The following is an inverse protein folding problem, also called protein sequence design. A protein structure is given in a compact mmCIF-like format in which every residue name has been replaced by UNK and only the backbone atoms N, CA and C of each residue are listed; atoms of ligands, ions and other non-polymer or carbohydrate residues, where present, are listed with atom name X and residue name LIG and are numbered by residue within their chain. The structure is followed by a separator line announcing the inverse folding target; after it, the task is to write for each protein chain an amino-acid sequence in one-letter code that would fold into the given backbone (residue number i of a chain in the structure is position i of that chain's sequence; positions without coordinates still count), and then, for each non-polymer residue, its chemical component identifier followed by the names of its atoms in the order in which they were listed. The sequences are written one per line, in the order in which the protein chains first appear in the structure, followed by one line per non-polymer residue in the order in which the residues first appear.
data_IF_756512377042
#
_entry.id   IF_756512377042
#
_cell.length_a   1.000
_cell.length_b   1.000
_cell.length_c   1.000
_cell.angle_alpha   90.00
_cell.angle_beta   90.00
_cell.angle_gamma   90.00
#
_symmetry.space_group_name_H-M   'P 1'
#
loop_
_entity.id
_entity.type
_entity.pdbx_description
1 polymer ?
#
# COMPACT_ATOMS: atom_id res chain seq x y z
N UNK A 1 27.82 -69.11 23.09
CA UNK A 1 27.90 -69.39 21.04
C UNK A 1 26.57 -68.48 21.13
N UNK A 2 26.72 -67.61 20.50
CA UNK A 2 25.73 -67.01 19.39
C UNK A 2 24.59 -66.58 20.07
N UNK A 3 23.77 -65.31 20.07
CA UNK A 3 23.67 -64.27 19.22
C UNK A 3 21.86 -64.84 18.59
N UNK A 4 21.48 -63.46 18.51
CA UNK A 4 21.18 -62.40 18.16
C UNK A 4 19.81 -61.81 18.28
N UNK A 5 19.81 -60.56 19.28
CA UNK A 5 18.56 -60.27 19.32
C UNK A 5 18.57 -59.07 18.03
N UNK A 6 17.65 -59.36 17.14
CA UNK A 6 17.13 -58.37 16.36
C UNK A 6 16.30 -57.45 16.64
N UNK A 7 16.35 -56.36 16.89
CA UNK A 7 15.93 -55.10 16.92
C UNK A 7 15.60 -55.14 15.74
N UNK A 8 13.99 -55.11 15.15
CA UNK A 8 13.62 -54.37 14.24
C UNK A 8 13.49 -52.96 14.22
N UNK A 9 14.61 -52.00 14.21
CA UNK A 9 13.95 -50.35 14.45
C UNK A 9 13.83 -50.30 13.21
N UNK A 10 12.50 -49.34 13.64
CA UNK A 10 11.64 -48.85 12.48
C UNK A 10 12.55 -47.94 11.88
N UNK A 11 13.65 -47.99 10.59
CA UNK A 11 14.13 -47.14 9.31
C UNK A 11 12.58 -46.57 8.17
N UNK A 12 11.58 -46.27 8.77
CA UNK A 12 10.53 -45.51 7.60
C UNK A 12 11.23 -44.22 7.72
N UNK A 13 11.91 -43.86 6.68
CA UNK A 13 12.62 -43.01 5.80
C UNK A 13 11.52 -41.72 6.15
N UNK A 14 10.96 -40.78 7.53
CA UNK A 14 10.68 -39.85 7.30
C UNK A 14 11.08 -38.85 6.13
N UNK A 15 10.19 -38.59 5.27
CA UNK A 15 10.31 -38.02 3.71
C UNK A 15 9.88 -36.62 4.61
N UNK A 16 10.92 -35.85 5.23
CA UNK A 16 10.48 -34.03 5.07
C UNK A 16 10.76 -33.74 4.06
N UNK A 17 9.47 -33.50 3.84
CA UNK A 17 9.08 -32.43 2.75
C UNK A 17 9.58 -31.17 3.55
N UNK A 18 10.77 -30.74 2.14
CA UNK A 18 11.37 -29.66 2.48
C UNK A 18 10.23 -28.83 1.66
N UNK A 19 9.80 -27.70 2.48
CA UNK A 19 8.95 -26.83 2.21
C UNK A 19 9.58 -26.17 1.17
N UNK A 20 9.36 -26.11 0.12
CA UNK A 20 9.78 -25.18 -0.98
C UNK A 20 10.06 -23.82 -1.37
N UNK A 21 8.61 -23.32 -0.55
CA UNK A 21 8.46 -21.92 -0.41
C UNK A 21 7.15 -21.75 0.62
N UNK A 22 7.18 -20.85 1.44
CA UNK A 22 5.96 -20.04 2.58
C UNK A 22 5.22 -20.62 2.19
N UNK A 23 3.92 -21.06 3.16
CA UNK A 23 2.46 -20.64 2.87
C UNK A 23 2.16 -19.75 2.34
N UNK A 24 1.29 -19.41 1.30
CA UNK A 24 0.19 -18.19 1.55
C UNK A 24 -0.67 -18.41 2.17
N UNK A 25 -0.46 -18.01 3.68
CA UNK A 25 -1.74 -17.48 4.50
C UNK A 25 -2.81 -16.20 4.35
N UNK A 26 -2.52 -15.77 3.32
CA UNK A 26 -3.15 -14.00 2.88
C UNK A 26 -2.38 -13.72 2.12
N UNK A 27 -3.91 -13.49 1.02
CA UNK A 27 -3.54 -12.36 -0.44
C UNK A 27 -2.48 -11.25 0.04
N UNK A 28 -2.49 -10.57 0.56
CA UNK A 28 -1.90 -9.32 0.95
C UNK A 28 -0.60 -9.23 1.59
N UNK A 29 -0.50 -9.19 2.76
CA UNK A 29 0.30 -9.72 3.98
C UNK A 29 0.70 -10.55 4.42
N UNK A 30 2.07 -11.50 3.82
CA UNK A 30 2.68 -12.63 4.72
C UNK A 30 3.84 -12.24 5.85
N UNK A 31 3.71 -12.16 7.02
CA UNK A 31 4.55 -11.33 7.30
C UNK A 31 5.36 -12.81 8.75
N UNK A 32 6.16 -13.62 7.96
CA UNK A 32 6.49 -14.47 7.99
C UNK A 32 7.88 -14.33 9.50
N UNK A 33 8.66 -13.35 9.37
CA UNK A 33 9.72 -12.61 10.59
C UNK A 33 9.48 -11.74 11.03
N UNK A 34 8.01 -11.42 11.33
CA UNK A 34 7.47 -10.48 12.69
C UNK A 34 8.59 -9.31 12.12
N UNK A 35 8.70 -8.32 10.77
CA UNK A 35 9.43 -7.20 11.12
C UNK A 35 7.86 -5.88 10.91
N UNK A 36 7.03 -6.47 10.92
CA UNK A 36 5.34 -5.57 10.94
C UNK A 36 4.33 -5.69 11.84
N UNK A 37 4.55 -4.58 12.81
CA UNK A 37 3.75 -4.56 14.04
C UNK A 37 2.07 -4.52 13.33
N UNK A 38 1.00 -4.76 14.04
CA UNK A 38 -0.14 -5.22 13.50
C UNK A 38 -0.92 -4.13 12.66
N UNK A 39 -0.65 -3.06 13.30
CA UNK A 39 -1.02 -1.49 12.69
C UNK A 39 -0.71 -1.42 11.56
N UNK A 40 0.66 -1.55 11.16
CA UNK A 40 1.20 -1.51 10.10
C UNK A 40 0.66 -2.56 9.16
N UNK A 41 0.66 -3.93 9.65
CA UNK A 41 -0.32 -4.57 8.62
C UNK A 41 -0.76 -4.62 8.22
N UNK A 42 -2.21 -3.95 8.85
CA UNK A 42 -3.29 -3.37 8.75
C UNK A 42 -3.54 -2.42 7.81
N UNK A 43 -2.71 -1.39 7.68
CA UNK A 43 -2.73 -0.66 6.47
C UNK A 43 -2.31 -1.08 5.70
N UNK A 44 -0.96 -2.16 5.63
CA UNK A 44 -0.65 -2.24 4.07
C UNK A 44 -1.44 -2.88 3.13
N UNK A 45 -2.15 -4.09 4.19
CA UNK A 45 -3.59 -4.57 3.79
C UNK A 45 -4.73 -4.25 3.54
N UNK A 46 -4.98 -2.55 4.12
CA UNK A 46 -6.17 -1.78 3.20
C UNK A 46 -5.87 -1.15 2.23
N UNK A 47 -4.41 -0.73 1.98
CA UNK A 47 -3.70 0.05 0.86
C UNK A 47 -3.61 -1.26 -0.71
N UNK A 48 -3.50 -2.45 -0.43
CA UNK A 48 -3.31 -3.26 -1.05
C UNK A 48 -4.76 -4.11 -1.42
N UNK A 49 -5.80 -3.94 -1.05
CA UNK A 49 -7.36 -4.08 -1.06
C UNK A 49 -7.50 -3.09 -1.96
N UNK A 50 -7.93 -2.07 -1.65
CA UNK A 50 -8.12 -0.39 -2.44
C UNK A 50 -7.32 -0.68 -3.94
N UNK A 51 -5.92 -1.12 -4.00
CA UNK A 51 -5.51 -1.20 -5.47
C UNK A 51 -6.09 -2.52 -6.15
N UNK A 52 -6.02 -3.61 -5.48
CA UNK A 52 -7.36 -4.73 -6.55
C UNK A 52 -8.44 -4.13 -6.58
N UNK A 53 -9.12 -3.70 -5.87
CA UNK A 53 -10.60 -3.44 -6.33
C UNK A 53 -10.87 -1.98 -7.42
N UNK A 54 -9.79 -1.16 -7.01
CA UNK A 54 -9.97 -0.19 -7.96
C UNK A 54 -9.42 -0.12 -9.74
N UNK A 55 -8.21 -1.31 -9.68
CA UNK A 55 -7.32 -1.21 -10.42
C UNK A 55 -7.43 -2.70 -11.10
N UNK A 56 -8.10 -3.70 -10.30
CA UNK A 56 -7.53 -5.01 -10.39
C UNK A 56 -6.56 -5.96 -10.28
N UNK A 57 -5.67 -5.11 -9.57
CA UNK A 57 -4.24 -5.19 -9.60
C UNK A 57 -3.84 -6.33 -8.42
N UNK A 58 -3.67 -7.60 -8.78
CA UNK A 58 -2.77 -8.14 -6.88
C UNK A 58 -1.69 -7.61 -6.59
N UNK A 59 -1.47 -7.24 -5.42
CA UNK A 59 -0.02 -7.22 -4.71
C UNK A 59 0.04 -7.76 -3.60
N UNK A 60 1.19 -8.37 -3.25
CA UNK A 60 1.48 -9.20 -2.12
C UNK A 60 2.41 -8.51 -1.47
N UNK A 61 2.84 -8.64 -0.09
CA UNK A 61 3.86 -8.60 0.56
C UNK A 61 4.33 -9.52 1.52
N UNK A 62 5.52 -9.99 0.91
CA UNK A 62 6.00 -11.48 2.11
C UNK A 62 7.16 -10.80 3.00
N UNK A 63 7.64 -11.35 4.02
CA UNK A 63 8.76 -11.26 4.78
C UNK A 63 9.16 -12.56 5.31
N UNK A 64 10.62 -12.51 5.07
CA UNK A 64 10.89 -14.33 5.70
C UNK A 64 12.35 -14.12 6.54
N UNK A 65 12.53 -15.00 7.44
CA UNK A 65 13.92 -14.51 7.81
C UNK A 65 15.14 -15.09 7.27
N UNK A 66 15.10 -16.13 6.54
CA UNK A 66 15.78 -15.92 5.49
C UNK A 66 15.51 -16.93 4.36
N UNK A 67 15.97 -17.19 3.71
CA UNK A 67 15.43 -17.81 1.94
C UNK A 67 16.17 -19.39 1.90
N UNK A 68 17.38 -19.38 3.16
CA UNK A 68 17.80 -20.73 3.22
C UNK A 68 17.12 -21.59 4.15
N UNK A 69 15.84 -20.95 5.18
CA UNK A 69 14.90 -21.76 5.44
C UNK A 69 13.62 -22.34 4.49
N UNK A 70 13.96 -22.77 3.31
CA UNK A 70 13.33 -22.99 2.03
C UNK A 70 14.39 -23.57 1.17
N UNK A 71 13.15 -23.82 0.14
CA UNK A 71 14.01 -24.56 -1.18
C UNK A 71 15.12 -24.00 -1.32
N UNK A 72 16.08 -24.52 -2.22
CA UNK A 72 17.06 -24.50 -2.52
C UNK A 72 17.01 -23.43 -3.86
N UNK A 73 17.42 -22.29 -3.69
CA UNK A 73 17.18 -21.18 -4.74
C UNK A 73 18.53 -20.32 -4.48
N UNK A 74 19.46 -20.46 -5.43
CA UNK A 74 20.93 -19.68 -5.67
C UNK A 74 20.77 -17.91 -5.12
N UNK A 75 19.83 -17.35 -5.56
CA UNK A 75 19.79 -15.95 -5.09
C UNK A 75 18.21 -15.34 -4.90
N UNK A 76 18.64 -14.19 -4.26
CA UNK A 76 16.88 -13.91 -3.71
C UNK A 76 15.77 -13.77 -5.64
N UNK A 77 16.56 -13.32 -6.61
CA UNK A 77 15.86 -13.29 -7.42
C UNK A 77 15.23 -14.59 -7.88
N UNK A 78 15.67 -15.31 -8.02
CA UNK A 78 15.12 -16.84 -8.16
C UNK A 78 14.17 -17.25 -7.46
N UNK A 79 14.52 -16.80 -5.81
CA UNK A 79 13.41 -17.35 -5.00
C UNK A 79 12.48 -16.90 -5.55
N UNK A 80 12.18 -15.54 -5.33
CA UNK A 80 11.16 -14.53 -5.85
C UNK A 80 10.00 -14.92 -6.52
N UNK A 81 10.72 -15.65 -7.73
CA UNK A 81 10.06 -15.54 -8.91
C UNK A 81 9.80 -16.91 -8.72
N UNK A 82 10.13 -17.73 -8.63
CA UNK A 82 9.75 -18.97 -7.94
C UNK A 82 8.49 -19.13 -7.14
N UNK A 83 8.11 -18.09 -6.14
CA UNK A 83 7.53 -17.67 -4.94
C UNK A 83 6.60 -17.54 -5.93
N UNK A 84 6.28 -16.11 -6.68
CA UNK A 84 5.36 -15.51 -7.32
C UNK A 84 4.41 -16.63 -7.87
N UNK A 85 5.69 -17.91 -9.06
CA UNK A 85 4.72 -18.36 -10.08
C UNK A 85 4.29 -19.62 -9.00
N UNK A 86 4.90 -20.03 -8.23
CA UNK A 86 4.01 -20.80 -7.07
C UNK A 86 2.35 -20.04 -6.30
N UNK A 87 2.79 -19.25 -6.39
CA UNK A 87 1.28 -18.43 -5.41
C UNK A 87 0.22 -17.99 -6.75
N UNK A 88 0.69 -17.91 -7.88
CA UNK A 88 0.00 -17.37 -8.99
C UNK A 88 -0.37 -15.93 -8.79
N UNK A 89 0.64 -14.97 -8.49
CA UNK A 89 -0.10 -13.81 -7.96
C UNK A 89 -0.14 -12.98 -9.23
N UNK A 90 -1.24 -12.48 -9.32
CA UNK A 90 -1.91 -11.21 -10.19
C UNK A 90 -2.70 -11.84 -11.20
N UNK A 91 -3.19 -11.72 -11.90
CA UNK A 91 -4.18 -11.97 -13.29
C UNK A 91 -3.96 -12.88 -14.43
N UNK A 92 -4.11 -14.13 -14.31
CA UNK A 92 -3.15 -14.81 -15.67
C UNK A 92 -3.34 -14.36 -17.20
N UNK A 93 -4.49 -13.21 -17.21
CA UNK A 93 -4.42 -12.61 -18.54
C UNK A 93 -3.49 -11.42 -18.68
N UNK A 94 -3.77 -10.70 -17.79
CA UNK A 94 -3.01 -10.05 -17.48
C UNK A 94 -1.57 -9.70 -17.17
N UNK A 95 -1.31 -10.73 -16.47
CA UNK A 95 0.16 -11.43 -15.89
C UNK A 95 0.51 -9.80 -14.94
N UNK A 96 -0.20 -9.01 -14.33
CA UNK A 96 -0.37 -7.79 -13.92
C UNK A 96 0.12 -7.78 -12.47
N UNK A 97 0.65 -9.08 -11.62
CA UNK A 97 0.89 -9.47 -10.06
C UNK A 97 2.15 -8.52 -10.12
N UNK A 98 2.25 -8.50 -8.46
CA UNK A 98 3.42 -7.77 -7.59
C UNK A 98 3.64 -8.05 -6.73
N UNK A 99 5.22 -9.15 -6.33
CA UNK A 99 5.40 -9.59 -4.98
C UNK A 99 6.55 -8.49 -4.63
N UNK A 100 6.40 -8.18 -3.12
CA UNK A 100 7.31 -7.30 -2.49
C UNK A 100 7.79 -8.67 -1.45
N UNK A 101 9.47 -9.06 -1.51
CA UNK A 101 9.91 -9.97 -0.88
C UNK A 101 11.07 -9.37 0.01
N UNK A 102 10.86 -9.69 1.35
CA UNK A 102 12.03 -8.79 2.30
C UNK A 102 13.04 -9.92 3.47
N UNK A 103 13.67 -10.25 2.82
CA UNK A 103 14.39 -11.30 3.73
C UNK A 103 15.31 -10.90 4.87
N UNK A 104 15.18 -10.94 6.07
CA UNK A 104 15.82 -10.24 7.09
C UNK A 104 17.35 -10.49 7.08
N UNK A 105 17.34 -11.71 7.54
CA UNK A 105 18.89 -12.19 7.78
C UNK A 105 19.91 -12.50 6.56
N UNK A 106 19.14 -12.58 5.48
CA UNK A 106 20.03 -12.19 4.30
C UNK A 106 20.30 -10.63 3.69
N UNK A 107 19.65 -9.90 4.42
CA UNK A 107 19.58 -8.11 4.41
C UNK A 107 19.09 -8.23 2.83
N UNK A 108 18.71 -8.81 2.02
CA UNK A 108 18.40 -9.06 0.75
C UNK A 108 16.39 -8.13 0.68
N UNK A 109 16.20 -7.65 -0.71
CA UNK A 109 14.40 -7.36 -0.47
C UNK A 109 14.52 -7.82 -2.14
N UNK A 110 13.01 -8.42 -2.82
CA UNK A 110 12.98 -7.83 -4.06
C UNK A 110 11.63 -7.34 -4.21
N UNK A 111 11.09 -6.53 -5.19
CA UNK A 111 10.15 -6.60 -5.95
C UNK A 111 10.29 -7.28 -7.23
N UNK A 112 9.31 -8.62 -7.43
CA UNK A 112 8.49 -9.32 -8.43
C UNK A 112 7.70 -8.49 -8.91
N UNK A 113 7.94 -8.78 -10.50
CA UNK A 113 6.76 -7.80 -11.29
C UNK A 113 6.35 -9.18 -11.83
N UNK A 114 4.76 -9.41 -12.26
CA UNK A 114 4.49 -10.19 -13.62
C UNK A 114 4.58 -9.35 -14.58
N UNK A 115 4.55 -10.65 -15.79
CA UNK A 115 5.27 -10.58 -16.95
C UNK A 115 4.27 -9.62 -18.40
N UNK A 116 3.53 -9.01 -17.58
CA UNK A 116 2.35 -8.18 -18.28
C UNK A 116 3.21 -6.66 -17.78
N UNK A 117 4.28 -6.49 -16.90
CA UNK A 117 4.87 -5.16 -16.78
C UNK A 117 6.22 -5.41 -18.08
N UNK A 118 5.84 -4.11 -18.69
CA UNK A 118 7.18 -4.15 -19.51
C UNK A 118 8.81 -3.56 -18.77
N UNK A 119 9.59 -4.52 -19.45
CA UNK A 119 10.68 -4.03 -18.65
C UNK A 119 11.22 -2.68 -18.39
N UNK A 120 10.71 -1.22 -18.68
CA UNK A 120 10.78 -0.15 -18.55
C UNK A 120 10.21 -0.33 -16.93
N UNK A 121 9.36 -0.66 -16.16
CA UNK A 121 9.00 -0.56 -14.93
C UNK A 121 10.53 -1.48 -14.03
N UNK A 122 11.31 -2.02 -14.42
CA UNK A 122 12.18 -2.63 -13.42
C UNK A 122 13.25 -1.60 -12.95
N UNK A 123 13.37 -0.65 -13.83
CA UNK A 123 14.46 0.45 -13.43
C UNK A 123 13.51 1.46 -12.57
N UNK A 124 11.96 1.62 -12.96
CA UNK A 124 11.18 2.11 -12.14
C UNK A 124 11.11 1.48 -10.40
N UNK A 125 11.21 0.44 -10.48
CA UNK A 125 10.96 -0.34 -8.78
C UNK A 125 12.39 -0.09 -8.16
N UNK A 126 13.56 -0.41 -9.55
CA UNK A 126 14.60 -0.03 -8.79
C UNK A 126 14.86 1.21 -7.92
N UNK A 127 14.12 2.32 -8.03
CA UNK A 127 14.03 3.32 -7.41
C UNK A 127 13.42 3.40 -6.53
N UNK A 128 12.20 2.73 -6.48
CA UNK A 128 11.75 2.27 -4.98
C UNK A 128 12.57 1.70 -4.05
N UNK A 129 13.38 0.73 -4.47
CA UNK A 129 13.85 0.15 -3.43
C UNK A 129 15.09 0.90 -3.05
N UNK A 130 15.78 1.09 -3.77
CA UNK A 130 17.22 2.20 -3.56
C UNK A 130 16.73 3.72 -2.48
N UNK A 131 15.81 4.43 -2.92
CA UNK A 131 15.08 5.48 -2.72
C UNK A 131 14.04 5.36 -1.22
N UNK A 132 13.45 4.28 -1.10
CA UNK A 132 12.04 4.27 -0.66
C UNK A 132 12.79 3.28 0.65
N UNK A 133 12.56 1.63 0.13
CA UNK A 133 12.99 0.81 1.21
C UNK A 133 14.45 0.77 1.86
N UNK A 134 15.31 0.53 1.08
CA UNK A 134 17.13 0.46 1.77
C UNK A 134 17.33 1.48 2.61
N UNK A 135 17.30 2.52 2.08
CA UNK A 135 16.95 4.28 3.81
C UNK A 135 16.57 3.19 5.02
N UNK A 136 15.45 3.02 5.02
CA UNK A 136 14.82 2.49 6.31
C UNK A 136 15.45 1.79 6.85
N UNK A 137 15.77 0.32 5.87
CA UNK A 137 16.24 -1.03 6.23
C UNK A 137 17.53 -0.94 7.32
N UNK A 138 18.78 0.23 6.34
CA UNK A 138 19.96 0.58 6.67
C UNK A 138 19.40 1.31 8.51
N UNK A 139 18.52 1.69 9.14
CA UNK A 139 18.60 2.41 10.14
C UNK A 139 17.71 1.18 10.90
N UNK A 140 16.96 -0.07 10.29
CA UNK A 140 16.81 -0.87 11.42
C UNK A 140 15.26 -0.83 11.32
N UNK A 141 14.62 0.11 10.96
CA UNK A 141 13.21 0.49 10.82
C UNK A 141 12.66 -0.08 9.76
N UNK A 142 12.63 -1.74 9.77
CA UNK A 142 11.52 -2.41 8.62
C UNK A 142 10.40 -1.81 8.75
N UNK A 143 9.25 -1.55 9.86
CA UNK A 143 7.95 -1.81 9.21
C UNK A 143 7.48 -0.25 8.45
N UNK A 144 8.36 0.69 8.48
CA UNK A 144 8.52 2.11 8.03
C UNK A 144 8.74 2.06 6.89
N UNK A 145 9.67 0.92 6.36
CA UNK A 145 10.15 0.90 5.08
C UNK A 145 9.28 0.29 4.32
N UNK A 146 8.29 -0.89 5.28
CA UNK A 146 8.14 -1.54 4.31
C UNK A 146 6.58 -1.10 3.71
N UNK A 147 6.13 -0.12 4.96
CA UNK A 147 4.76 0.75 4.81
C UNK A 147 4.98 1.28 3.59
N UNK A 148 6.55 2.35 3.27
CA UNK A 148 6.32 3.55 2.96
C UNK A 148 6.67 2.60 1.48
N UNK A 149 7.71 1.97 1.36
CA UNK A 149 8.10 1.49 0.16
C UNK A 149 6.80 1.05 -0.78
N UNK A 150 5.65 -0.29 0.22
CA UNK A 150 4.84 -0.55 -0.10
C UNK A 150 3.66 0.53 -1.15
N UNK A 151 3.69 1.47 -0.40
CA UNK A 151 2.64 2.72 -0.99
C UNK A 151 3.27 3.26 -2.51
N UNK A 152 5.29 3.17 -2.21
CA UNK A 152 5.52 3.70 -3.18
C UNK A 152 5.11 2.75 -4.59
N UNK A 153 5.61 1.75 -4.35
CA UNK A 153 5.23 0.78 -5.32
C UNK A 153 3.97 0.57 -5.99
N UNK A 154 2.79 0.58 -5.27
CA UNK A 154 1.42 1.03 -5.72
C UNK A 154 1.55 2.53 -6.55
N UNK A 155 1.97 3.31 -6.09
CA UNK A 155 1.91 4.66 -7.09
C UNK A 155 2.75 4.75 -8.10
N UNK A 156 3.48 3.75 -8.59
CA UNK A 156 4.61 3.64 -9.58
C UNK A 156 4.50 2.21 -10.43
N UNK A 157 3.42 1.45 -10.06
CA UNK A 157 3.34 0.47 -10.52
C UNK A 157 1.83 0.30 -11.67
N UNK A 158 0.86 1.49 -11.41
CA UNK A 158 0.04 2.49 -12.35
C UNK A 158 0.22 1.79 -13.92
N UNK A 159 -0.05 0.92 -14.34
CA UNK A 159 -0.47 0.53 -15.76
C UNK A 159 -1.38 1.10 -16.60
N UNK A 160 -0.94 1.87 -17.50
CA UNK A 160 -2.12 2.08 -18.31
C UNK A 160 -2.70 1.24 -19.41
N UNK A 161 -3.37 0.12 -19.08
CA UNK A 161 -4.23 -0.96 -19.30
C UNK A 161 -4.91 -0.65 -20.75
N UNK A 162 -4.29 -0.55 -22.09
CA UNK A 162 -4.93 0.02 -23.15
C UNK A 162 -5.33 -1.38 -23.82
N UNK A 163 -6.57 -1.76 -24.04
CA UNK A 163 -7.46 -2.99 -24.97
C UNK A 163 -6.86 -3.17 -26.34
N UNK A 164 -5.55 -3.87 -26.46
CA UNK A 164 -5.06 -4.25 -27.86
C UNK A 164 -5.73 -4.62 -29.05
N UNK A 165 -7.42 -4.72 -28.50
CA UNK A 165 -8.00 -5.26 -29.81
C UNK A 165 -8.90 -4.27 -30.17
N UNK A 166 -9.41 -3.00 -29.07
CA UNK A 166 -10.00 -2.59 -29.56
C UNK A 166 -9.50 -0.55 -29.40
N UNK A 167 -8.31 -0.73 -29.05
CA UNK A 167 -7.75 0.99 -28.61
C UNK A 167 -8.51 1.67 -27.48
N UNK A 168 -9.32 0.63 -26.74
CA UNK A 168 -9.92 1.55 -25.40
C UNK A 168 -9.61 1.37 -24.25
N UNK A 169 -9.43 2.52 -23.13
CA UNK A 169 -9.00 2.32 -21.67
C UNK A 169 -9.70 1.74 -20.81
N UNK A 170 -9.54 0.83 -20.75
CA UNK A 170 -10.78 -0.09 -19.36
C UNK A 170 -11.04 0.24 -17.97
N UNK A 171 -10.76 1.52 -17.63
CA UNK A 171 -11.49 2.13 -16.54
C UNK A 171 -12.62 3.47 -16.55
N UNK A 172 -13.39 3.29 -15.99
CA UNK A 172 -14.65 3.74 -15.83
C UNK A 172 -14.80 5.41 -15.80
N UNK A 173 -15.66 6.27 -16.13
CA UNK A 173 -16.20 7.57 -15.74
C UNK A 173 -15.49 8.99 -15.80
N UNK A 174 -15.59 9.63 -17.00
CA UNK A 174 -16.14 11.00 -17.38
C UNK A 174 -16.19 11.24 -18.39
N UNK A 175 -17.50 12.05 -18.66
CA UNK A 175 -17.72 12.54 -20.08
C UNK A 175 -17.21 13.85 -21.04
N UNK A 176 -16.58 13.02 -21.90
CA UNK A 176 -16.43 13.37 -23.44
C UNK A 176 -16.86 15.23 -23.72
N UNK A 177 -16.43 15.61 -23.21
CA UNK A 177 -16.88 17.27 -23.50
C UNK A 177 -15.22 18.06 -23.61
N UNK A 178 -13.97 17.34 -22.29
CA UNK A 178 -12.41 18.21 -22.52
C UNK A 178 -11.62 17.52 -23.52
N UNK A 179 -11.76 16.77 -24.11
CA UNK A 179 -10.74 16.46 -25.07
C UNK A 179 -10.59 16.76 -26.38
N UNK A 180 -11.43 18.16 -26.71
CA UNK A 180 -11.13 18.87 -27.84
C UNK A 180 -10.48 20.25 -27.59
N UNK A 181 -9.68 20.59 -26.12
CA UNK A 181 -8.75 22.01 -26.01
C UNK A 181 -7.65 21.09 -26.32
N UNK A 182 -7.10 20.20 -25.99
CA UNK A 182 -5.30 19.84 -25.58
C UNK A 182 -4.85 19.24 -27.11
N UNK A 183 -5.63 19.39 -28.08
CA UNK A 183 -4.86 18.63 -29.50
C UNK A 183 -3.86 19.58 -29.96
N UNK A 184 -3.70 20.79 -29.77
CA UNK A 184 -2.95 21.82 -30.73
C UNK A 184 -1.35 22.23 -30.31
N UNK A 185 -1.17 21.94 -29.11
CA UNK A 185 0.05 21.95 -28.65
C UNK A 185 0.59 20.59 -28.44
N UNK A 186 0.91 19.81 -29.68
CA UNK A 186 2.25 19.18 -29.67
C UNK A 186 3.85 19.36 -28.60
N UNK A 187 4.18 18.92 -28.31
CA UNK A 187 5.41 19.29 -27.20
C UNK A 187 5.82 18.66 -26.26
N UNK A 188 5.40 17.71 -25.34
CA UNK A 188 6.09 17.66 -24.15
C UNK A 188 6.26 16.57 -24.13
N UNK A 189 7.05 15.28 -24.44
CA UNK A 189 7.57 14.16 -24.46
C UNK A 189 9.06 13.73 -23.49
N UNK A 190 8.63 14.48 -22.69
CA UNK A 190 9.85 14.83 -21.93
C UNK A 190 9.87 14.56 -20.38
N UNK A 191 8.50 13.79 -19.99
CA UNK A 191 8.60 14.14 -18.36
C UNK A 191 8.18 13.46 -17.42
N UNK A 192 8.87 11.87 -17.87
CA UNK A 192 8.68 10.87 -17.22
C UNK A 192 9.39 11.05 -15.42
N UNK A 193 10.37 11.91 -15.27
CA UNK A 193 10.91 12.14 -14.04
C UNK A 193 10.48 13.52 -13.62
N UNK A 194 10.94 14.72 -14.93
CA UNK A 194 10.24 16.02 -14.14
C UNK A 194 8.90 15.73 -14.31
N UNK A 195 7.72 14.86 -14.45
CA UNK A 195 6.43 15.08 -14.43
C UNK A 195 6.06 15.35 -13.34
N UNK A 196 6.84 14.40 -12.28
CA UNK A 196 6.38 14.56 -10.76
C UNK A 196 7.00 15.58 -9.83
N UNK A 197 8.50 16.27 -10.27
CA UNK A 197 8.51 17.12 -9.69
C UNK A 197 8.00 18.55 -9.70
N UNK A 198 7.53 18.63 -11.64
CA UNK A 198 6.63 19.49 -11.66
C UNK A 198 5.35 19.46 -11.28
N UNK A 199 4.76 18.26 -11.05
CA UNK A 199 3.36 18.28 -10.74
C UNK A 199 3.05 18.70 -8.76
N UNK A 200 4.26 18.02 -7.96
CA UNK A 200 4.22 18.39 -7.06
C UNK A 200 4.78 19.83 -6.97
N UNK A 201 5.92 20.34 -7.50
CA UNK A 201 6.22 21.80 -7.47
C UNK A 201 4.98 22.52 -8.16
N UNK A 202 4.00 22.26 -9.23
CA UNK A 202 3.12 22.73 -9.66
C UNK A 202 1.76 22.94 -8.33
N UNK A 203 2.32 21.68 -7.76
CA UNK A 203 0.87 21.66 -6.35
C UNK A 203 1.27 22.31 -5.42
N UNK A 204 2.67 22.74 -4.91
CA UNK A 204 3.38 23.56 -4.12
C UNK A 204 2.56 24.76 -4.37
N UNK A 205 3.46 25.27 -5.88
CA UNK A 205 3.24 26.48 -6.47
C UNK A 205 1.57 26.97 -6.60
N UNK A 206 0.81 26.05 -6.64
CA UNK A 206 -0.70 26.91 -6.88
C UNK A 206 -1.25 26.61 -5.45
N UNK A 207 -0.96 25.94 -4.60
CA UNK A 207 -0.94 25.89 -2.41
C UNK A 207 -0.55 27.49 -2.55
N UNK A 208 1.01 27.81 -2.89
CA UNK A 208 1.23 29.44 -2.17
C UNK A 208 0.67 29.76 -3.21
N UNK A 209 0.38 30.27 -4.11
CA UNK A 209 0.16 31.59 -5.31
C UNK A 209 -1.21 31.80 -4.52
N UNK A 210 -1.24 33.27 -4.53
CA UNK A 210 -1.93 34.08 -3.33
C UNK A 210 -3.35 34.14 -4.04
N UNK A 211 -4.66 34.48 -3.75
CA UNK A 211 -6.04 34.89 -4.82
C UNK A 211 -6.13 36.07 -4.95
N UNK A 212 -6.60 36.28 -5.44
CA UNK A 212 -7.29 37.74 -5.77
C UNK A 212 -8.47 37.72 -4.50
N UNK A 213 -8.75 38.77 -4.37
CA UNK A 213 -9.81 39.40 -3.28
C UNK A 213 -10.93 39.51 -4.42
N UNK A 214 -11.88 39.08 -4.08
CA UNK A 214 -13.24 38.66 -4.84
C UNK A 214 -13.66 40.78 -4.99
N UNK A 215 -13.81 40.85 -3.66
CA UNK A 215 -14.13 42.48 -3.51
C UNK A 215 -13.34 43.22 -4.07
N UNK A 216 -11.98 43.55 -3.72
CA UNK A 216 -10.89 44.67 -4.23
C UNK A 216 -10.23 44.01 -5.01
N UNK A 217 -10.18 42.80 -5.88
CA UNK A 217 -9.28 42.73 -6.50
C UNK A 217 -7.58 42.65 -6.23
N UNK A 218 -7.29 42.98 -4.89
CA UNK A 218 -5.66 43.01 -4.26
C UNK A 218 -5.32 40.85 -4.21
N UNK A 219 -4.39 41.12 -4.31
CA UNK A 219 -3.56 39.22 -4.10
C UNK A 219 -3.53 39.95 -2.48
N UNK A 220 -4.31 38.40 -1.72
CA UNK A 220 -4.36 38.05 -0.31
C UNK A 220 -3.09 37.84 0.40
N UNK A 221 -3.07 37.64 1.54
CA UNK A 221 -1.85 37.50 2.01
C UNK A 221 -2.31 36.23 3.16
N UNK A 222 -1.28 35.24 2.96
CA UNK A 222 -1.67 34.18 3.90
C UNK A 222 -1.36 34.44 5.57
N UNK A 223 -2.28 34.30 5.67
CA UNK A 223 -1.88 34.23 7.83
C UNK A 223 -0.94 33.00 8.12
N UNK A 224 -0.33 33.46 9.22
CA UNK A 224 0.68 32.32 10.16
C UNK A 224 -0.03 31.33 10.47
N UNK A 225 0.17 30.57 11.33
CA UNK A 225 -0.44 29.23 11.91
C UNK A 225 -1.41 29.80 13.05
N UNK A 226 -0.43 30.84 13.85
CA UNK A 226 -1.32 31.72 14.93
C UNK A 226 -2.23 32.75 14.84
N UNK A 227 -2.16 33.27 13.61
CA UNK A 227 -3.41 34.50 13.54
C UNK A 227 -4.29 33.33 12.39
N UNK A 228 -4.50 32.56 11.82
CA UNK A 228 -5.61 31.89 10.57
C UNK A 228 -6.38 31.03 11.87
N UNK A 229 -6.30 30.74 12.88
CA UNK A 229 -6.86 29.97 13.96
C UNK A 229 -8.11 30.73 14.62
N UNK A 230 -7.97 31.99 14.63
CA UNK A 230 -9.06 32.93 14.66
C UNK A 230 -10.00 32.98 13.69
N UNK A 231 -10.08 32.47 12.29
CA UNK A 231 -10.49 32.37 11.34
C UNK A 231 -11.01 31.02 10.84
N UNK A 232 -10.71 30.12 11.94
CA UNK A 232 -11.32 28.10 11.78
C UNK A 232 -11.74 28.19 12.55
N UNK A 233 -12.84 26.85 12.23
CA UNK A 233 -14.11 26.98 13.09
C UNK A 233 -13.13 25.85 14.39
N UNK A 234 -13.81 25.86 15.21
CA UNK A 234 -13.54 24.54 16.42
C UNK A 234 -13.18 23.32 15.81
N UNK A 235 -13.61 22.88 15.18
CA UNK A 235 -13.47 21.37 14.37
C UNK A 235 -12.87 21.11 13.20
N UNK A 236 -12.34 22.63 12.59
CA UNK A 236 -11.28 22.46 11.60
C UNK A 236 -10.12 23.07 12.47
N UNK A 237 -9.64 23.72 13.38
CA UNK A 237 -8.62 23.47 14.61
C UNK A 237 -8.44 22.04 15.19
N UNK A 238 -9.51 21.45 15.02
CA UNK A 238 -9.56 20.12 15.77
C UNK A 238 -8.81 19.40 14.80
N UNK A 239 -9.43 19.52 13.17
CA UNK A 239 -8.40 18.48 12.41
C UNK A 239 -7.10 19.01 12.12
N UNK A 240 -6.43 20.09 12.27
CA UNK A 240 -5.17 20.66 12.36
C UNK A 240 -4.60 20.19 13.38
N UNK A 241 -5.02 20.24 14.44
CA UNK A 241 -4.39 19.32 15.74
C UNK A 241 -3.89 18.23 16.04
N UNK A 242 -4.88 17.48 15.46
CA UNK A 242 -4.43 15.49 14.93
C UNK A 242 -3.77 15.76 13.59
N UNK A 243 -3.49 16.90 12.78
CA UNK A 243 -2.57 16.64 11.58
C UNK A 243 -3.64 15.53 10.28
N UNK A 244 -4.87 15.98 10.66
CA UNK A 244 -5.74 15.04 9.84
C UNK A 244 -6.13 16.38 8.86
N UNK A 245 -6.60 17.27 8.36
CA UNK A 245 -6.75 17.85 7.99
C UNK A 245 -5.45 19.26 8.26
N UNK A 246 -4.59 20.51 6.85
CA UNK A 246 -4.04 21.43 7.38
C UNK A 246 -5.01 22.66 6.49
N UNK A 247 -5.55 23.87 6.75
CA UNK A 247 -6.18 24.53 6.42
C UNK A 247 -5.00 26.08 6.52
N UNK A 248 -4.98 26.30 4.93
CA UNK A 248 -4.55 27.93 5.06
C UNK A 248 -5.75 28.66 5.13
N UNK A 249 -5.27 29.92 5.33
CA UNK A 249 -6.08 31.16 5.81
C UNK A 249 -5.35 32.54 4.80
N UNK A 250 -6.11 32.62 4.32
CA UNK A 250 -5.92 33.84 3.43
C UNK A 250 -6.67 34.88 3.58
N UNK A 251 -6.33 36.64 4.14
CA UNK A 251 -6.61 37.38 4.44
C UNK A 251 -6.68 38.75 3.64
N UNK A 252 -7.37 39.63 3.34
CA UNK A 252 -7.16 40.76 2.64
C UNK A 252 -7.18 41.94 3.35
N UNK A 253 -5.91 42.79 3.20
CA UNK A 253 -5.68 43.57 4.48
C UNK A 253 -6.55 44.94 4.22
N UNK A 254 -7.24 45.11 2.68
CA UNK A 254 -8.08 46.40 2.22
C UNK A 254 -9.48 46.49 2.88
N UNK A 255 -9.98 45.08 3.08
CA UNK A 255 -11.30 44.72 3.37
C UNK A 255 -11.81 43.95 4.44
N UNK A 256 -10.89 43.16 4.80
CA UNK A 256 -10.71 41.85 5.51
C UNK A 256 -11.56 40.28 5.32
N UNK A 257 -11.61 40.72 3.98
CA UNK A 257 -12.29 39.67 3.85
C UNK A 257 -11.38 38.32 3.81
N UNK A 258 -11.85 37.22 4.37
CA UNK A 258 -11.12 35.65 4.10
C UNK A 258 -11.51 34.90 3.26
N UNK A 259 -10.47 33.84 3.10
CA UNK A 259 -10.74 32.57 2.42
C UNK A 259 -9.81 31.52 2.95
N UNK A 260 -10.27 30.46 3.45
CA UNK A 260 -9.93 29.43 3.51
C UNK A 260 -9.95 27.91 2.64
N UNK A 261 -8.49 27.37 3.06
CA UNK A 261 -8.58 26.17 1.99
C UNK A 261 -8.08 24.91 2.75
N UNK A 262 -8.60 23.53 2.74
CA UNK A 262 -8.61 22.54 3.33
C UNK A 262 -7.51 21.80 2.60
N UNK A 263 -7.01 20.97 2.66
CA UNK A 263 -5.89 19.77 2.44
C UNK A 263 -5.79 19.13 3.37
N UNK A 264 -6.79 17.87 2.92
CA UNK A 264 -6.41 16.93 4.12
C UNK A 264 -5.28 15.75 3.40
N UNK A 265 -4.60 15.31 5.22
CA UNK A 265 -3.53 14.50 5.37
C UNK A 265 -3.96 13.07 4.83
N UNK A 266 -3.11 12.74 3.34
CA UNK A 266 -2.93 11.74 2.99
C UNK A 266 -2.78 10.18 4.34
N UNK A 267 -1.69 10.70 5.22
CA UNK A 267 -1.28 9.59 6.03
C UNK A 267 -1.96 10.06 7.08
N UNK A 268 -2.66 10.63 7.43
CA UNK A 268 -3.15 10.86 9.04
C UNK A 268 -4.58 11.26 8.87
N UNK A 269 -5.32 10.84 7.78
CA UNK A 269 -6.73 10.56 7.54
C UNK A 269 -7.37 9.75 8.30
N UNK A 270 -8.00 10.94 9.52
CA UNK A 270 -9.08 9.88 9.98
C UNK A 270 -10.84 10.20 9.82
N UNK A 271 -11.79 9.42 10.35
CA UNK A 271 -12.80 8.98 9.98
C UNK A 271 -13.17 10.38 9.86
N UNK A 272 -14.70 10.74 8.94
CA UNK A 272 -15.68 11.90 8.89
C UNK A 272 -16.33 10.68 9.89
N UNK A 273 -16.45 12.14 11.44
CA UNK A 273 -17.75 12.12 12.37
C UNK A 273 -19.04 12.22 11.64
N UNK A 274 -19.89 11.18 11.72
CA UNK A 274 -21.36 11.37 11.43
C UNK A 274 -22.47 12.49 12.50
N UNK A 275 -21.57 13.17 13.23
CA UNK A 275 -22.24 14.45 13.70
C UNK A 275 -21.72 15.38 13.60
N UNK A 276 -20.50 15.81 13.58
CA UNK A 276 -19.98 16.95 13.82
C UNK A 276 -19.36 17.23 11.94
N UNK A 277 -19.22 16.35 11.29
CA UNK A 277 -18.92 16.51 9.66
C UNK A 277 -17.14 16.78 9.77
N UNK A 278 -16.11 16.28 10.88
CA UNK A 278 -14.97 16.79 10.78
C UNK A 278 -14.54 15.32 10.96
N UNK A 279 -12.92 15.25 10.14
CA UNK A 279 -12.00 14.02 10.33
C UNK A 279 -11.09 14.41 11.68
N UNK A 280 -12.22 13.81 12.68
CA UNK A 280 -11.89 14.04 14.06
C UNK A 280 -11.98 13.02 14.62
N UNK A 281 -12.78 11.83 14.35
CA UNK A 281 -13.01 10.35 14.50
C UNK A 281 -11.58 9.10 14.96
N UNK A 282 -11.31 9.34 15.87
CA UNK A 282 -10.23 7.72 16.30
C UNK A 282 -11.08 6.62 16.34
N UNK A 283 -10.57 5.62 15.94
CA UNK A 283 -10.84 4.46 15.46
C UNK A 283 -9.89 3.51 16.23
N UNK A 284 -10.29 2.75 17.33
CA UNK A 284 -9.76 2.07 18.15
C UNK A 284 -10.29 0.44 18.27
N UNK A 285 -9.72 -0.81 17.52
CA UNK A 285 -9.81 -2.07 17.66
C UNK A 285 -9.76 -2.98 18.75
N UNK A 286 -10.73 -3.43 19.66
CA UNK A 286 -11.03 -4.37 20.59
C UNK A 286 -11.61 -5.87 20.29
N UNK A 287 -10.32 -6.77 20.18
CA UNK A 287 -11.09 -8.24 19.69
C UNK A 287 -11.55 -8.95 21.26
N UNK A 288 -12.88 -8.78 20.93
CA UNK A 288 -13.78 -9.27 22.18
C UNK A 288 -13.55 -11.02 21.87
N UNK A 289 -13.37 -11.30 20.58
CA UNK A 289 -13.27 -12.77 20.02
C UNK A 289 -12.13 -12.89 19.47
N UNK A 290 -10.44 -13.85 19.51
CA UNK A 290 -10.12 -14.06 18.27
C UNK A 290 -10.44 -14.90 17.64
N UNK A 291 -10.32 -14.66 16.12
CA UNK A 291 -10.41 -15.78 15.05
C UNK A 291 -9.18 -16.80 15.67
N UNK A 292 -10.33 -18.15 14.77
CA UNK A 292 -9.39 -19.46 14.96
C UNK A 292 -9.54 -20.02 13.48
N UNK A 293 -9.00 -21.12 13.59
CA UNK A 293 -8.96 -21.71 12.19
C UNK A 293 -10.27 -22.71 11.58
N UNK A 294 -11.25 -22.72 12.61
CA UNK A 294 -12.49 -23.15 12.45
C UNK A 294 -13.36 -22.26 13.07
N UNK A 295 -13.26 -20.98 13.49
CA UNK A 295 -14.49 -19.95 13.82
C UNK A 295 -14.04 -18.62 13.49
N UNK A 296 -14.75 -18.00 12.87
CA UNK A 296 -14.24 -16.31 12.85
C UNK A 296 -14.04 -16.15 14.20
N UNK A 297 -13.19 -14.66 14.33
CA UNK A 297 -13.64 -13.59 15.36
C UNK A 297 -14.48 -12.67 15.03
N UNK A 298 -14.62 -11.71 16.18
CA UNK A 298 -15.05 -10.79 16.36
C UNK A 298 -14.43 -9.65 16.99
N UNK A 299 -14.23 -8.55 16.06
CA UNK A 299 -13.66 -7.48 17.27
C UNK A 299 -15.03 -6.39 17.39
N UNK A 300 -15.08 -5.63 18.46
CA UNK A 300 -15.87 -4.36 18.36
C UNK A 300 -14.88 -3.34 18.16
N UNK A 301 -15.02 -2.46 17.22
CA UNK A 301 -14.22 -1.47 16.74
C UNK A 301 -15.07 0.10 17.27
N UNK A 302 -14.39 0.75 18.34
CA UNK A 302 -14.85 1.98 18.73
C UNK A 302 -14.43 3.28 18.25
N UNK A 303 -15.44 4.05 17.88
CA UNK A 303 -15.08 5.24 17.24
C UNK A 303 -15.65 6.32 18.39
N UNK A 304 -14.62 6.90 18.46
CA UNK A 304 -14.63 8.22 19.32
C UNK A 304 -13.94 9.46 18.57
N UNK A 305 -14.80 10.50 18.72
CA UNK A 305 -14.63 12.02 18.02
C UNK A 305 -14.16 12.58 19.31
N UNK A 306 -12.49 12.90 18.80
CA UNK A 306 -11.41 14.02 19.51
C UNK A 306 -12.23 15.24 20.03
N UNK A 307 -13.20 15.44 18.82
CA UNK A 307 -13.82 17.54 19.07
C UNK A 307 -15.30 17.60 19.51
N UNK A 308 -16.27 16.55 19.01
CA UNK A 308 -17.39 16.77 19.83
C UNK A 308 -18.15 15.63 20.27
N UNK A 309 -16.27 14.97 20.56
CA UNK A 309 -17.19 13.45 21.97
C UNK A 309 -18.26 12.44 21.13
N UNK A 310 -18.58 12.41 20.15
CA UNK A 310 -19.35 11.41 19.84
C UNK A 310 -18.80 10.37 19.55
N UNK A 311 -19.30 9.35 20.29
CA UNK A 311 -18.74 7.53 20.16
C UNK A 311 -19.55 6.79 20.11
N UNK A 312 -19.42 5.95 19.34
CA UNK A 312 -20.47 4.59 18.72
C UNK A 312 -19.53 3.56 18.83
N UNK A 313 -20.01 1.91 18.62
CA UNK A 313 -19.23 1.11 18.70
C UNK A 313 -20.14 0.27 17.30
N UNK A 314 -19.46 -0.56 16.67
CA UNK A 314 -19.96 -1.75 15.75
C UNK A 314 -18.80 -2.65 15.86
N UNK A 315 -19.49 -3.55 15.71
CA UNK A 315 -19.21 -4.75 15.93
C UNK A 315 -17.93 -5.68 14.27
N UNK A 316 -17.20 -5.61 13.91
CA UNK A 316 -16.58 -6.37 12.28
C UNK A 316 -16.25 -7.61 12.44
N UNK A 317 -16.92 -8.77 11.92
CA UNK A 317 -16.19 -9.83 11.85
C UNK A 317 -14.87 -10.21 11.29
N UNK A 318 -14.21 -10.97 12.30
CA UNK A 318 -12.32 -11.09 12.20
C UNK A 318 -12.76 -12.04 11.10
N UNK A 319 -12.30 -12.26 10.56
CA UNK A 319 -12.15 -13.51 9.14
C UNK A 319 -11.49 -14.71 9.86
N UNK A 320 -11.77 -15.81 10.01
CA UNK A 320 -11.24 -16.88 10.30
C UNK A 320 -9.52 -17.43 10.04
N UNK A 321 -9.13 -17.60 10.74
CA UNK A 321 -7.39 -17.92 10.63
C UNK A 321 -7.72 -19.04 9.84
N UNK A 322 -6.77 -19.56 8.73
CA UNK A 322 -6.33 -20.09 7.58
C UNK A 322 -5.87 -21.54 8.66
N UNK A 323 -6.53 -22.81 8.94
CA UNK A 323 -6.32 -23.99 9.14
C UNK A 323 -5.52 -25.17 7.90
N UNK A 324 -4.03 -24.34 7.40
CA UNK A 324 -3.40 -25.91 6.61
C UNK A 324 -3.50 -27.03 6.99
N UNK A 325 -4.28 -27.28 6.61
CA UNK A 325 -4.39 -29.05 6.04
C UNK A 325 -4.66 -28.42 4.37
N UNK A 326 -3.73 -28.94 3.55
CA UNK A 326 -3.78 -29.72 2.03
C UNK A 326 -5.57 -30.16 1.83
N UNK A 327 -5.77 -29.60 1.24
CA UNK A 327 -6.50 -29.87 0.17
C UNK A 327 -5.59 -28.85 -1.12
N UNK A 328 -4.63 -29.47 -1.53
CA UNK A 328 -4.60 -29.45 -2.98
C UNK A 328 -5.85 -28.82 -3.38
N UNK A 329 -6.90 -28.03 -3.47
CA UNK A 329 -7.39 -27.60 -5.01
C UNK A 329 -6.56 -26.99 -5.42
N UNK A 330 -6.32 -28.11 -6.71
CA UNK A 330 -5.60 -28.19 -7.94
C UNK A 330 -6.83 -27.37 -8.79
N UNK A 331 -6.87 -26.37 -8.10
CA UNK A 331 -7.97 -24.83 -9.48
C UNK A 331 -6.52 -24.65 -10.31
N UNK A 332 -6.59 -25.19 -11.26
CA UNK A 332 -5.38 -25.11 -12.25
C UNK A 332 -5.54 -23.46 -12.32
N UNK A 333 -3.92 -23.35 -11.58
CA UNK A 333 -3.21 -22.19 -11.74
C UNK A 333 -3.44 -21.48 -12.78
N UNK A 334 -4.81 -20.84 -13.44
CA UNK A 334 -4.67 -19.31 -13.78
C UNK A 334 -4.65 -18.31 -13.15
N UNK A 335 -3.33 -17.96 -12.24
CA UNK A 335 -2.65 -16.68 -11.96
C UNK A 335 -1.78 -16.47 -12.98
N UNK A 336 -1.21 -15.02 -12.11
CA UNK A 336 -0.14 -14.24 -13.08
C UNK A 336 0.97 -15.03 -13.36
N UNK A 337 2.14 -14.72 -13.89
CA UNK A 337 3.65 -15.11 -14.07
C UNK A 337 4.61 -14.38 -14.09
N UNK A 338 5.46 -14.48 -13.36
CA UNK A 338 6.75 -13.96 -13.67
C UNK A 338 7.77 -14.61 -14.64
N UNK A 339 8.45 -13.72 -15.55
CA UNK A 339 9.93 -14.40 -15.98
C UNK A 339 11.11 -13.71 -15.44
N UNK A 340 10.92 -13.46 -13.80
CA UNK A 340 12.18 -12.73 -13.63
C UNK A 340 12.42 -11.41 -12.99
N UNK A 341 11.33 -10.68 -13.83
CA UNK A 341 11.38 -8.85 -13.98
C UNK A 341 11.16 -8.62 -12.75
N UNK A 342 11.52 -7.03 -12.58
CA UNK A 342 11.51 -6.12 -11.18
C UNK A 342 12.52 -6.04 -10.60
N UNK A 343 13.11 -5.24 -9.59
CA UNK A 343 13.90 -4.71 -9.16
C UNK A 343 14.60 -5.61 -7.51
N UNK A 344 15.62 -5.40 -7.33
CA UNK A 344 15.81 -5.98 -5.92
C UNK A 344 17.11 -5.19 -5.16
N UNK A 345 17.86 -5.20 -4.28
CA UNK A 345 18.89 -4.66 -3.34
C UNK A 345 18.92 -5.44 -2.01
N UNK A 346 20.42 -5.09 -1.56
CA UNK A 346 20.76 -5.35 -0.02
C UNK A 346 21.20 -4.02 0.80
N UNK A 347 21.03 -4.23 2.01
CA UNK A 347 21.10 -3.46 3.11
C UNK A 347 22.49 -3.42 3.96
#
# INVERSE_FOLDING_TARGET
MRALVFLVFCLLPGQIWAQSYPANISTYVNDFADLIDPETEAHITDMLREVREQRGVEMTVVTIESRTDYGPSDNLRDFATGLFNAWGVGDPTRNDGILILVARSDREMRIALGSGYPPAFDDRMQAVVDHTFLPWFREGDYAAGISAGTAETIRRSALDYVDTQTGTPLVGGRPDWLTLILSSIGGLVALGIGGAGVRLGHRRWQRNRPPACQTCGRKMQRLDEAADDAHLSAGQQAEESLASVDYDVWHCPTDGATIVKSYPSFWRSRPLCPECSFHTMNRIRHTLRAATTSRSGMAEINFDCTHCGHHFSRTETIPMLSSSSSSSSSSGFSGGSSSGGGAGGSW
#
